data_IF_243229670958
#
_entry.id   IF_243229670958
#
_cell.length_a   1.000
_cell.length_b   1.000
_cell.length_c   1.000
_cell.angle_alpha   90.00
_cell.angle_beta   90.00
_cell.angle_gamma   90.00
#
_symmetry.space_group_name_H-M   'P 1'
#
loop_
_entity.id
_entity.type
_entity.pdbx_description
1 polymer ?
#
# COMPACT_ATOMS: atom_id res chain seq x y z
N UNK A 1 30.21 -30.50 -8.11
CA UNK A 1 29.25 -30.20 -6.80
C UNK A 1 28.47 -30.94 -6.23
N UNK A 2 28.41 -31.27 -4.68
CA UNK A 2 27.07 -31.95 -4.10
C UNK A 2 26.00 -31.64 -4.11
N UNK A 3 24.90 -31.94 -3.93
CA UNK A 3 23.35 -32.01 -3.51
C UNK A 3 23.47 -30.93 -2.60
N UNK A 4 24.04 -30.87 -1.72
CA UNK A 4 24.41 -29.84 -0.55
C UNK A 4 25.00 -28.32 -0.93
N UNK A 5 25.05 -28.17 -1.71
CA UNK A 5 26.24 -27.03 -2.32
C UNK A 5 25.51 -26.49 -3.21
N UNK A 6 24.46 -27.38 -4.15
CA UNK A 6 23.30 -26.92 -4.99
C UNK A 6 22.02 -26.65 -4.30
N UNK A 7 21.97 -26.62 -3.41
CA UNK A 7 21.02 -26.43 -2.02
C UNK A 7 21.51 -25.15 -1.16
N UNK A 8 22.24 -25.30 -1.05
CA UNK A 8 22.77 -23.53 -0.04
C UNK A 8 22.85 -22.41 -1.22
N UNK A 9 23.06 -22.59 -3.07
CA UNK A 9 23.40 -22.24 -3.68
C UNK A 9 21.86 -21.55 -4.91
N UNK A 10 20.73 -22.96 -4.38
CA UNK A 10 19.44 -22.07 -4.24
C UNK A 10 19.19 -21.07 -2.81
N UNK A 11 19.37 -22.01 -2.04
CA UNK A 11 19.11 -20.83 -0.85
C UNK A 11 19.45 -19.59 -0.33
N UNK A 12 20.72 -19.61 -1.07
CA UNK A 12 20.89 -17.98 -1.73
C UNK A 12 20.18 -16.77 -2.32
N UNK A 13 19.92 -17.52 -3.75
CA UNK A 13 19.05 -17.21 -4.53
C UNK A 13 17.35 -17.24 -4.13
N UNK A 14 17.07 -18.18 -3.54
CA UNK A 14 15.92 -17.96 -2.60
C UNK A 14 15.37 -16.73 -1.34
N UNK A 15 16.98 -16.57 -1.03
CA UNK A 15 16.52 -16.03 0.23
C UNK A 15 16.80 -14.23 -0.43
N UNK A 16 17.27 -14.01 -1.89
CA UNK A 16 17.14 -12.93 -2.87
C UNK A 16 16.42 -12.87 -3.85
N UNK A 17 15.38 -14.03 -3.70
CA UNK A 17 14.43 -13.84 -4.84
C UNK A 17 13.01 -13.09 -4.82
N UNK A 18 12.90 -12.34 -3.13
CA UNK A 18 12.33 -11.35 -3.76
C UNK A 18 12.55 -10.16 -4.78
N UNK A 19 12.25 -10.59 -5.73
CA UNK A 19 12.30 -9.21 -7.14
C UNK A 19 12.58 -7.75 -6.55
N UNK A 20 13.70 -6.99 -6.44
CA UNK A 20 13.82 -5.88 -6.60
C UNK A 20 12.64 -4.99 -7.22
N UNK A 21 11.45 -4.36 -5.83
CA UNK A 21 10.85 -3.26 -6.24
C UNK A 21 11.03 -2.10 -7.09
N UNK A 22 10.54 -2.09 -8.42
CA UNK A 22 11.25 -1.12 -9.43
C UNK A 22 10.87 -0.11 -8.99
N UNK A 23 11.60 1.08 -9.11
CA UNK A 23 11.87 2.67 -8.45
C UNK A 23 10.71 3.14 -8.54
N UNK A 24 10.64 2.91 -9.96
CA UNK A 24 8.79 3.66 -10.14
C UNK A 24 7.80 3.67 -8.86
N UNK A 25 7.24 1.95 -9.40
CA UNK A 25 6.19 1.01 -8.23
C UNK A 25 6.77 1.68 -7.03
N UNK A 26 7.82 1.19 -6.21
CA UNK A 26 8.22 1.56 -4.95
C UNK A 26 8.09 3.48 -4.70
N UNK A 27 8.51 4.12 -5.42
CA UNK A 27 8.22 5.42 -5.40
C UNK A 27 6.67 5.95 -4.95
N UNK A 28 5.90 4.94 -5.71
CA UNK A 28 4.31 5.46 -5.97
C UNK A 28 3.81 4.59 -4.83
N UNK A 29 4.12 4.26 -3.88
CA UNK A 29 3.48 2.91 -2.67
C UNK A 29 3.69 4.31 -1.21
N UNK A 30 2.80 3.74 -0.48
CA UNK A 30 2.97 4.39 0.79
C UNK A 30 4.03 4.48 1.14
N UNK A 31 4.59 4.87 2.37
CA UNK A 31 5.30 4.45 3.12
C UNK A 31 4.83 2.76 4.16
N UNK A 32 6.46 2.72 4.24
CA UNK A 32 5.92 1.02 4.89
C UNK A 32 5.22 1.47 6.16
N UNK A 33 4.64 0.18 6.74
CA UNK A 33 3.50 -0.09 8.55
C UNK A 33 4.45 0.61 9.13
N UNK A 34 3.71 1.69 9.97
CA UNK A 34 4.55 1.87 11.32
C UNK A 34 5.72 3.08 10.95
N UNK A 35 6.02 3.56 9.48
CA UNK A 35 7.00 4.54 9.29
C UNK A 35 6.14 5.99 9.45
N UNK A 36 6.42 6.77 10.08
CA UNK A 36 6.14 8.40 10.40
C UNK A 36 6.30 8.80 8.80
N UNK A 37 5.69 10.01 8.32
CA UNK A 37 5.55 11.18 7.26
C UNK A 37 4.76 12.33 7.50
N UNK A 38 5.18 13.02 6.76
CA UNK A 38 4.81 14.36 6.26
C UNK A 38 4.32 14.63 5.10
N UNK A 39 3.37 15.36 4.61
CA UNK A 39 2.43 15.12 2.77
C UNK A 39 2.66 16.86 2.78
N UNK A 40 2.86 16.86 1.81
CA UNK A 40 2.23 18.41 1.07
C UNK A 40 1.38 18.10 -0.02
N UNK A 41 -0.09 18.23 0.07
CA UNK A 41 -1.37 17.98 -0.79
C UNK A 41 -1.16 18.60 -1.62
N UNK A 42 -2.01 18.01 -2.93
CA UNK A 42 -2.35 18.54 -3.86
C UNK A 42 -1.28 19.72 -4.36
N UNK A 43 -0.08 19.42 -4.83
CA UNK A 43 1.03 19.87 -5.55
C UNK A 43 1.08 19.84 -7.09
N UNK A 44 0.30 18.73 -7.63
CA UNK A 44 0.01 19.01 -9.24
C UNK A 44 -0.88 18.37 -9.24
N UNK A 45 -1.55 18.24 -10.98
CA UNK A 45 -2.63 17.87 -11.88
C UNK A 45 -1.56 17.12 -12.86
N UNK A 46 -1.96 15.74 -12.90
CA UNK A 46 -1.05 14.70 -13.58
C UNK A 46 -2.09 13.95 -14.71
N UNK A 47 -1.70 13.80 -15.93
CA UNK A 47 -1.73 12.51 -16.50
C UNK A 47 -1.16 11.32 -16.91
N UNK A 48 -1.97 10.34 -16.37
CA UNK A 48 -0.99 9.02 -15.95
C UNK A 48 -1.85 7.91 -16.57
N UNK A 49 -0.92 6.81 -17.33
CA UNK A 49 -1.10 5.99 -17.73
C UNK A 49 -0.37 4.69 -16.43
N UNK A 50 -1.47 4.04 -15.93
CA UNK A 50 -1.05 2.74 -15.11
C UNK A 50 -1.09 1.73 -14.98
N UNK A 51 0.01 0.71 -15.64
CA UNK A 51 -0.25 -0.56 -16.20
C UNK A 51 0.60 -1.62 -15.72
N UNK A 52 -0.21 -2.86 -15.05
CA UNK A 52 -0.02 -3.89 -14.42
C UNK A 52 1.56 -4.60 -15.42
N UNK A 53 2.32 -5.57 -14.53
CA UNK A 53 3.40 -5.72 -15.40
C UNK A 53 3.81 -7.10 -14.81
N UNK A 54 3.11 -8.05 -15.07
CA UNK A 54 2.80 -9.68 -15.15
C UNK A 54 4.04 -10.27 -14.50
N UNK A 55 5.54 -9.69 -14.95
CA UNK A 55 6.48 -10.28 -14.73
C UNK A 55 7.23 -9.96 -13.13
N UNK A 56 6.81 -8.61 -13.00
CA UNK A 56 7.20 -7.95 -12.06
C UNK A 56 6.74 -8.13 -10.86
N UNK A 57 5.40 -8.04 -11.03
CA UNK A 57 4.03 -8.58 -9.98
C UNK A 57 3.81 -7.00 -9.52
N UNK A 58 4.37 -5.90 -10.23
CA UNK A 58 4.28 -4.56 -10.04
C UNK A 58 3.64 -3.36 -10.79
N UNK A 59 2.82 -2.45 -10.60
CA UNK A 59 1.86 -1.61 -11.25
C UNK A 59 2.90 -0.51 -11.25
N UNK A 60 3.19 0.08 -13.17
CA UNK A 60 3.81 0.97 -13.34
C UNK A 60 3.26 2.27 -13.73
N UNK A 61 3.54 3.31 -13.49
CA UNK A 61 2.84 4.69 -13.51
C UNK A 61 3.61 5.56 -14.05
N UNK A 62 2.91 5.92 -15.30
CA UNK A 62 3.69 6.84 -16.96
C UNK A 62 3.31 8.12 -16.32
N UNK A 63 3.74 9.39 -16.37
CA UNK A 63 3.38 10.74 -16.83
C UNK A 63 3.32 10.68 -17.94
N UNK A 64 2.33 11.33 -18.81
CA UNK A 64 1.96 11.41 -20.32
C UNK A 64 1.67 12.93 -20.39
N UNK A 65 2.49 13.59 -21.28
CA UNK A 65 2.33 14.92 -21.91
C UNK A 65 0.89 15.19 -22.37
N UNK A 66 0.51 16.90 -21.87
CA UNK A 66 -0.91 16.76 -22.70
C UNK A 66 -1.21 16.62 -23.85
N UNK A 67 -0.55 17.18 -24.99
CA UNK A 67 -0.28 16.91 -26.16
C UNK A 67 -0.40 15.77 -26.70
N UNK A 68 0.69 14.92 -26.51
CA UNK A 68 0.33 13.55 -26.31
C UNK A 68 -1.05 12.67 -25.52
N UNK A 69 -1.58 13.07 -24.54
CA UNK A 69 -2.73 12.28 -24.04
C UNK A 69 -3.61 12.64 -25.41
N UNK A 70 -3.76 13.95 -25.90
CA UNK A 70 -4.89 13.96 -26.83
C UNK A 70 -5.11 13.05 -27.81
N UNK A 71 -4.13 12.19 -28.08
CA UNK A 71 -3.73 11.67 -29.39
C UNK A 71 -3.92 9.69 -28.55
N UNK A 72 -3.92 9.64 -27.33
CA UNK A 72 -4.43 8.63 -27.03
C UNK A 72 -5.90 8.23 -26.52
N UNK A 73 -5.99 6.96 -26.54
CA UNK A 73 -7.30 6.77 -25.94
C UNK A 73 -7.82 7.26 -24.66
N UNK A 74 -8.73 7.65 -24.72
CA UNK A 74 -9.51 8.10 -23.23
C UNK A 74 -9.75 7.62 -22.17
N UNK A 75 -9.70 6.06 -22.39
CA UNK A 75 -9.96 5.32 -21.10
C UNK A 75 -8.59 4.91 -20.67
N UNK A 76 -7.52 5.11 -20.96
CA UNK A 76 -6.33 4.78 -20.61
C UNK A 76 -5.72 5.82 -20.03
N UNK A 77 -5.86 7.23 -20.02
CA UNK A 77 -5.27 7.81 -19.80
C UNK A 77 -6.14 8.81 -18.41
N UNK A 78 -5.77 8.42 -17.19
CA UNK A 78 -6.22 8.94 -15.74
C UNK A 78 -5.97 10.25 -15.56
N UNK A 79 -6.77 11.30 -15.35
CA UNK A 79 -6.20 12.85 -14.80
C UNK A 79 -6.02 12.69 -13.10
N UNK A 80 -4.84 12.48 -12.88
CA UNK A 80 -4.73 12.53 -10.44
C UNK A 80 -4.12 13.57 -10.21
N UNK A 81 -3.80 13.59 -9.14
CA UNK A 81 -3.74 14.86 -7.96
C UNK A 81 -2.21 14.08 -7.66
N UNK A 82 -1.43 14.79 -7.72
CA UNK A 82 -0.39 14.47 -7.04
C UNK A 82 0.18 14.99 -5.41
N UNK A 83 0.40 14.48 -4.65
CA UNK A 83 0.65 14.17 -3.57
C UNK A 83 1.71 14.04 -3.21
N UNK A 84 2.82 14.57 -2.18
CA UNK A 84 4.24 14.10 -1.85
C UNK A 84 4.11 13.75 -0.58
N UNK A 85 4.77 12.80 -0.22
CA UNK A 85 4.90 12.26 1.43
C UNK A 85 6.47 12.58 1.31
N UNK A 86 7.05 12.48 2.47
CA UNK A 86 8.42 12.59 3.15
C UNK A 86 8.58 12.25 4.47
N UNK A 87 9.03 11.11 4.97
CA UNK A 87 9.16 10.32 5.75
C UNK A 87 10.39 10.95 6.54
N UNK A 88 10.34 10.83 8.21
CA UNK A 88 11.79 11.21 8.93
C UNK A 88 13.10 10.69 8.62
N UNK A 89 13.08 9.86 7.53
CA UNK A 89 14.14 9.83 6.94
C UNK A 89 14.50 10.26 5.41
N UNK A 90 14.37 11.54 5.29
CA UNK A 90 14.26 11.89 3.94
C UNK A 90 13.78 11.37 2.93
N UNK A 91 13.13 9.87 3.04
CA UNK A 91 12.30 9.06 1.68
C UNK A 91 11.22 10.12 1.50
N UNK A 92 11.37 10.60 -0.25
CA UNK A 92 10.26 10.78 -0.52
C UNK A 92 9.71 9.29 -1.57
N UNK A 93 7.86 9.73 -1.17
CA UNK A 93 7.09 9.00 -2.39
C UNK A 93 6.10 10.02 -2.28
N UNK A 94 5.57 9.59 -3.62
CA UNK A 94 4.33 10.24 -4.62
C UNK A 94 3.36 8.93 -4.40
N UNK A 95 1.95 9.84 -3.97
CA UNK A 95 0.39 9.50 -3.75
C UNK A 95 -0.28 10.23 -5.03
N UNK A 96 -0.57 9.47 -5.96
CA UNK A 96 -1.43 9.51 -7.38
C UNK A 96 -2.32 9.41 -7.19
N UNK A 97 -3.81 9.92 -6.39
CA UNK A 97 -5.13 9.58 -6.55
C UNK A 97 -5.68 10.67 -7.68
N UNK A 98 -7.32 10.19 -7.87
CA UNK A 98 -8.49 10.78 -8.42
C UNK A 98 -8.59 11.68 -7.11
N UNK A 99 -9.55 13.28 -7.51
CA UNK A 99 -9.84 13.80 -6.27
C UNK A 99 -10.83 13.40 -5.32
N UNK A 100 -11.89 12.42 -5.88
CA UNK A 100 -12.66 11.58 -5.70
C UNK A 100 -12.75 9.93 -5.86
N UNK A 101 -11.62 9.40 -4.89
CA UNK A 101 -11.95 7.95 -5.54
C UNK A 101 -12.79 6.98 -4.74
N UNK A 102 -13.11 6.31 -5.55
CA UNK A 102 -14.14 5.26 -5.37
C UNK A 102 -14.10 4.00 -4.54
N UNK A 103 -12.94 3.28 -5.01
CA UNK A 103 -11.99 2.25 -3.95
C UNK A 103 -11.20 3.16 -2.43
N UNK A 104 -11.75 2.16 -1.41
CA UNK A 104 -11.89 1.95 -0.34
C UNK A 104 -10.49 2.28 0.41
N UNK A 105 -8.98 1.75 -0.60
CA UNK A 105 -8.16 1.51 -0.05
C UNK A 105 -7.36 3.13 -0.47
N UNK A 106 -8.44 3.43 -2.07
CA UNK A 106 -7.71 5.20 -2.24
C UNK A 106 -8.30 5.95 -1.31
N UNK A 107 -9.54 6.06 -0.79
CA UNK A 107 -10.29 6.85 0.20
C UNK A 107 -9.59 6.76 1.28
N UNK A 108 -8.94 5.50 2.09
CA UNK A 108 -8.51 5.77 3.26
C UNK A 108 -6.71 6.39 3.49
N UNK A 109 -6.21 6.17 1.98
CA UNK A 109 -5.01 7.08 1.56
C UNK A 109 -5.24 8.35 1.62
N UNK A 110 -6.32 9.00 0.89
CA UNK A 110 -7.01 10.48 0.60
C UNK A 110 -7.14 10.52 1.80
N UNK A 111 -7.29 10.18 2.95
CA UNK A 111 -8.09 10.88 4.14
C UNK A 111 -6.49 11.12 4.77
N UNK A 112 -5.83 9.76 4.82
CA UNK A 112 -4.63 9.83 5.74
C UNK A 112 -3.30 11.03 5.19
N UNK A 113 -3.71 11.20 4.11
CA UNK A 113 -2.55 12.62 3.06
C UNK A 113 -3.15 14.19 3.61
N UNK A 114 -4.48 14.06 3.56
CA UNK A 114 -5.11 15.20 4.29
C UNK A 114 -4.91 15.43 5.77
N UNK A 115 -4.53 14.60 6.48
CA UNK A 115 -4.64 14.65 7.99
C UNK A 115 -3.50 15.54 8.18
N UNK A 116 -2.69 14.48 7.45
CA UNK A 116 -0.87 14.86 7.78
C UNK A 116 -0.57 16.05 6.83
N UNK A 117 -1.41 16.58 6.19
CA UNK A 117 -1.19 17.87 5.13
C UNK A 117 -1.73 19.46 6.28
N UNK A 118 -2.87 18.85 7.43
CA UNK A 118 -3.02 19.89 8.30
C UNK A 118 -1.91 19.94 9.38
N UNK A 119 -0.97 19.40 9.18
CA UNK A 119 0.15 19.65 10.09
C UNK A 119 0.66 18.29 10.63
N UNK A 120 -0.07 17.19 10.72
CA UNK A 120 0.04 15.92 11.78
C UNK A 120 1.47 15.08 11.12
N UNK A 121 2.17 14.83 12.19
CA UNK A 121 2.92 13.85 11.64
C UNK A 121 2.24 12.38 11.86
N UNK A 122 1.91 11.53 11.14
CA UNK A 122 0.98 10.33 11.07
C UNK A 122 1.86 9.33 10.39
N UNK A 123 1.32 7.73 11.06
CA UNK A 123 2.41 6.71 10.45
C UNK A 123 0.78 5.91 9.67
N UNK A 124 1.01 5.23 8.95
CA UNK A 124 -0.10 4.15 8.19
C UNK A 124 0.14 2.45 8.72
N UNK A 125 -1.00 2.03 8.56
CA UNK A 125 -0.90 0.53 8.91
C UNK A 125 -1.50 -0.15 7.88
N UNK A 126 -1.52 -1.31 7.01
CA UNK A 126 -2.64 -1.68 6.12
C UNK A 126 -3.52 -2.88 6.81
N UNK A 127 -4.76 -2.47 6.87
CA UNK A 127 -5.65 -3.61 7.40
C UNK A 127 -6.24 -4.02 5.98
N UNK A 128 -5.89 -5.69 6.34
CA UNK A 128 -6.45 -6.35 4.76
C UNK A 128 -7.83 -6.13 4.67
N UNK A 129 -8.45 -6.94 6.04
CA UNK A 129 -10.08 -7.40 6.45
C UNK A 129 -10.90 -6.26 6.26
N UNK A 130 -10.38 -4.94 6.48
CA UNK A 130 -10.91 -4.24 6.11
C UNK A 130 -10.99 -3.33 4.87
N UNK A 131 -10.10 -3.65 4.26
CA UNK A 131 -9.70 -3.00 2.86
C UNK A 131 -9.16 -1.97 2.40
N UNK A 132 -8.51 -1.09 3.89
CA UNK A 132 -8.11 0.17 4.27
C UNK A 132 -6.86 0.34 4.89
N UNK A 133 -6.13 1.65 4.35
CA UNK A 133 -4.98 1.86 5.32
C UNK A 133 -5.07 2.59 6.94
N UNK A 134 -5.26 2.32 8.01
CA UNK A 134 -5.27 2.69 9.33
C UNK A 134 -3.80 4.44 9.16
N UNK A 135 -4.66 5.07 9.86
CA UNK A 135 -3.32 6.17 10.07
C UNK A 135 -3.53 6.15 11.74
N UNK A 136 -2.19 7.06 12.35
CA UNK A 136 -2.33 6.95 13.72
C UNK A 136 -1.36 7.94 13.77
N UNK A 137 -1.47 8.85 14.70
CA UNK A 137 -1.30 10.21 14.81
C UNK A 137 0.10 10.27 15.60
N UNK A 138 1.65 10.54 14.96
CA UNK A 138 2.62 10.58 16.29
C UNK A 138 2.87 11.69 16.94
N UNK A 139 2.87 11.83 18.09
CA UNK A 139 2.59 12.50 19.29
C UNK A 139 4.05 12.96 19.50
N UNK A 140 5.07 12.15 19.32
CA UNK A 140 6.74 12.13 20.05
C UNK A 140 7.31 12.58 19.02
N UNK A 141 7.02 12.94 17.62
CA UNK A 141 7.66 13.82 16.50
C UNK A 141 7.59 14.72 15.99
N UNK A 142 7.59 16.25 16.16
CA UNK A 142 7.89 17.06 15.73
C UNK A 142 7.36 17.42 14.69
N UNK A 143 5.92 17.68 13.85
CA UNK A 143 5.85 18.08 12.94
C UNK A 143 7.02 19.09 12.11
N UNK A 144 6.96 18.69 10.38
CA UNK A 144 8.44 19.56 9.55
C UNK A 144 7.62 19.28 8.34
N UNK A 145 8.28 20.56 7.42
CA UNK A 145 7.75 20.93 5.88
C UNK A 145 8.99 19.66 5.19
N UNK A 146 7.93 19.57 4.20
CA UNK A 146 8.42 18.63 2.72
C UNK A 146 9.25 19.06 2.29
N UNK A 147 10.51 18.75 1.86
CA UNK A 147 12.17 19.74 1.51
C UNK A 147 11.62 18.84 -0.31
N UNK A 148 11.62 20.37 -0.89
CA UNK A 148 10.94 20.27 -2.51
C UNK A 148 12.30 20.25 -3.19
N UNK A 149 13.19 20.10 -2.28
CA UNK A 149 14.58 20.27 -3.29
C UNK A 149 14.94 18.90 -4.01
N UNK A 150 14.09 17.63 -2.66
CA UNK A 150 14.61 16.51 -2.67
C UNK A 150 13.43 15.56 -3.69
N UNK A 151 12.46 16.57 -3.72
CA UNK A 151 11.25 15.87 -4.37
C UNK A 151 11.60 16.38 -5.72
N UNK A 152 12.26 16.93 -6.43
CA UNK A 152 12.77 16.94 -7.47
C UNK A 152 13.48 16.18 -8.38
N UNK A 153 14.32 15.72 -7.68
CA UNK A 153 15.48 14.47 -7.91
C UNK A 153 14.35 13.47 -7.83
N UNK A 154 13.37 13.27 -6.79
CA UNK A 154 12.73 11.85 -6.38
C UNK A 154 11.55 11.81 -7.90
N UNK A 155 11.19 12.78 -8.31
CA UNK A 155 10.26 13.23 -9.58
C UNK A 155 10.67 12.66 -10.67
N UNK A 156 12.34 12.92 -10.89
CA UNK A 156 12.55 12.79 -12.09
C UNK A 156 13.14 10.88 -12.39
N UNK A 157 13.62 10.31 -11.12
CA UNK A 157 13.77 9.48 -10.60
C UNK A 157 12.44 8.12 -11.07
N UNK A 158 11.52 9.01 -10.37
CA UNK A 158 10.15 8.20 -10.63
C UNK A 158 9.53 8.44 -12.03
N UNK A 159 9.52 8.86 -12.69
CA UNK A 159 8.88 9.16 -14.12
C UNK A 159 9.71 10.14 -14.61
N UNK A 160 10.74 10.18 -14.67
CA UNK A 160 11.45 10.70 -15.94
C UNK A 160 12.08 9.61 -16.83
N UNK A 161 12.79 9.51 -17.56
CA UNK A 161 13.14 8.76 -18.69
C UNK A 161 11.99 7.89 -19.38
N UNK A 162 11.82 6.19 -19.18
CA UNK A 162 11.05 5.55 -19.71
C UNK A 162 9.46 5.20 -19.34
N UNK A 163 9.60 6.32 -18.20
CA UNK A 163 8.36 6.23 -17.27
C UNK A 163 7.31 8.07 -17.93
N UNK A 164 8.10 9.09 -18.48
CA UNK A 164 7.83 9.88 -19.15
C UNK A 164 7.43 9.76 -20.70
N UNK A 165 6.00 9.73 -21.30
CA UNK A 165 5.59 9.83 -22.67
C UNK A 165 5.11 11.61 -23.25
N UNK A 166 6.43 11.52 -23.80
CA UNK A 166 6.27 12.88 -24.20
C UNK A 166 6.17 12.83 -26.05
N UNK A 167 6.13 11.97 -26.37
CA UNK A 167 5.73 11.29 -27.90
C UNK A 167 5.00 10.02 -28.10
N UNK A 168 4.37 9.95 -29.11
CA UNK A 168 3.56 8.64 -30.05
C UNK A 168 4.61 7.94 -30.21
N UNK A 169 6.17 8.32 -30.54
CA UNK A 169 6.81 7.26 -30.65
C UNK A 169 7.16 6.42 -29.60
N UNK A 170 6.77 6.66 -27.70
CA UNK A 170 7.12 6.19 -26.83
C UNK A 170 6.35 4.44 -27.06
N UNK A 171 7.00 3.33 -26.31
CA UNK A 171 6.91 2.41 -26.76
C UNK A 171 5.50 1.58 -26.24
N UNK A 172 4.86 2.70 -24.83
CA UNK A 172 3.61 2.20 -24.40
C UNK A 172 2.79 3.29 -25.11
N UNK A 173 2.88 4.34 -25.87
CA UNK A 173 1.90 4.93 -26.71
C UNK A 173 1.87 3.57 -28.13
N UNK A 174 2.80 3.98 -28.81
CA UNK A 174 2.43 2.99 -29.94
C UNK A 174 1.30 1.50 -29.45
N UNK A 175 1.85 0.94 -28.09
CA UNK A 175 0.95 -0.25 -27.99
C UNK A 175 -0.56 -0.19 -27.30
N UNK A 176 -0.78 1.24 -26.81
CA UNK A 176 -1.72 1.50 -27.20
C UNK A 176 -2.77 1.90 -28.24
N UNK A 177 -1.62 2.69 -29.06
CA UNK A 177 -2.48 2.43 -30.55
C UNK A 177 -2.58 1.88 -31.59
N UNK A 178 -1.91 0.68 -31.44
CA UNK A 178 -1.73 -0.43 -31.99
C UNK A 178 -3.08 -1.30 -31.66
N UNK A 179 -3.37 -1.76 -29.78
CA UNK A 179 -4.44 -2.18 -29.65
C UNK A 179 -5.99 -1.63 -29.72
N UNK A 180 -6.11 -1.05 -30.26
CA UNK A 180 -7.40 -0.56 -30.43
C UNK A 180 -8.84 -1.42 -30.24
N UNK A 181 -8.68 -2.62 -29.69
CA UNK A 181 -9.41 -3.21 -29.60
C UNK A 181 -9.25 -4.35 -28.50
N UNK A 182 -9.37 -4.31 -27.12
CA UNK A 182 -9.64 -5.32 -25.90
C UNK A 182 -8.79 -4.75 -24.76
N UNK A 183 -9.80 -4.63 -23.48
CA UNK A 183 -9.14 -4.35 -22.08
C UNK A 183 -9.95 -3.16 -21.30
N UNK A 184 -9.69 -4.44 -20.23
CA UNK A 184 -9.99 -4.05 -19.33
C UNK A 184 -10.37 -1.98 -19.01
N UNK A 185 -12.01 -2.33 -18.79
CA UNK A 185 -12.54 -0.49 -17.78
C UNK A 185 -11.83 -0.61 -16.36
N UNK A 186 -10.86 0.42 -16.66
CA UNK A 186 -9.79 1.00 -14.97
C UNK A 186 -10.95 1.97 -14.68
N UNK A 187 -12.38 1.32 -14.04
CA UNK A 187 -13.26 1.76 -13.25
C UNK A 187 -12.40 0.95 -11.55
N UNK A 188 -11.50 2.67 -10.98
CA UNK A 188 -10.72 2.40 -9.79
C UNK A 188 -10.57 1.09 -9.28
N UNK A 189 -9.94 0.34 -9.83
CA UNK A 189 -9.11 -0.93 -9.07
C UNK A 189 -9.88 -1.64 -8.22
N UNK A 190 -10.88 -2.36 -8.96
CA UNK A 190 -11.45 -3.98 -8.41
C UNK A 190 -10.20 -4.84 -8.72
N UNK A 191 -9.10 -5.63 -8.18
CA UNK A 191 -8.49 -6.29 -8.49
C UNK A 191 -9.35 -7.79 -7.59
N UNK A 192 -10.43 -8.09 -8.51
CA UNK A 192 -11.05 -9.73 -8.04
C UNK A 192 -11.19 -10.20 -9.79
N UNK A 193 -10.12 -10.80 -10.27
CA UNK A 193 -10.99 -11.97 -11.17
C UNK A 193 -11.60 -12.67 -10.86
N UNK A 194 -12.91 -12.27 -11.19
CA UNK A 194 -13.65 -13.62 -11.66
C UNK A 194 -13.39 -14.66 -12.99
N UNK A 195 -12.61 -15.37 -12.91
CA UNK A 195 -12.63 -16.47 -13.68
C UNK A 195 -13.46 -17.24 -14.08
N UNK A 196 -14.27 -17.25 -15.68
CA UNK A 196 -15.40 -17.75 -15.76
C UNK A 196 -14.49 -19.42 -15.80
N UNK A 197 -14.87 -20.44 -15.82
CA UNK A 197 -14.77 -21.45 -15.83
C UNK A 197 -16.28 -22.79 -16.18
N UNK A 198 -16.25 -22.78 -17.53
CA UNK A 198 -17.34 -23.71 -17.77
C UNK A 198 -16.82 -25.02 -17.15
N UNK A 199 -18.09 -25.97 -16.94
CA UNK A 199 -17.76 -27.22 -15.99
C UNK A 199 -16.89 -28.28 -16.86
N UNK A 200 -16.12 -29.01 -16.06
CA UNK A 200 -15.98 -30.71 -15.09
C UNK A 200 -15.44 -31.14 -14.51
N UNK A 201 -16.04 -31.68 -13.16
CA UNK A 201 -15.52 -32.26 -12.20
C UNK A 201 -14.10 -32.64 -11.41
N UNK A 202 -13.97 -32.68 -10.34
CA UNK A 202 -13.51 -33.01 -9.32
C UNK A 202 -11.49 -33.17 -9.37
N UNK A 203 -10.95 -32.12 -9.02
CA UNK A 203 -10.24 -32.79 -7.72
C UNK A 203 -10.07 -31.56 -6.83
N UNK A 204 -10.32 -32.01 -5.26
CA UNK A 204 -9.99 -31.36 -4.09
C UNK A 204 -8.61 -30.72 -3.86
N UNK A 205 -9.34 -29.07 -3.76
CA UNK A 205 -8.26 -27.80 -3.42
C UNK A 205 -8.32 -28.14 -1.82
N UNK A 206 -7.50 -29.02 -1.07
CA UNK A 206 -7.52 -28.85 0.14
C UNK A 206 -7.09 -27.36 0.54
N UNK A 207 -8.65 -27.25 1.60
CA UNK A 207 -8.76 -26.10 2.51
C UNK A 207 -7.25 -26.21 4.16
N UNK A 208 -6.21 -25.04 3.77
CA UNK A 208 -5.63 -25.12 5.17
C UNK A 208 -6.29 -25.37 6.41
N UNK A 209 -7.58 -25.20 6.53
CA UNK A 209 -8.12 -25.73 7.81
C UNK A 209 -8.26 -27.39 8.25
N UNK A 210 -7.91 -27.68 7.40
CA UNK A 210 -7.76 -29.15 7.66
C UNK A 210 -6.26 -29.49 8.71
N UNK A 211 -5.65 -28.57 8.83
CA UNK A 211 -4.19 -28.66 9.72
C UNK A 211 -5.53 -27.81 11.40
N UNK A 212 -5.83 -28.49 12.10
CA UNK A 212 -6.61 -28.42 12.91
C UNK A 212 -5.98 -27.62 14.23
N UNK A 213 -5.39 -26.35 13.70
CA UNK A 213 -5.05 -25.73 15.39
C UNK A 213 -5.66 -24.39 15.47
N UNK A 214 -7.38 -24.16 14.91
CA UNK A 214 -7.86 -22.98 15.81
C UNK A 214 -9.49 -23.50 15.11
N UNK A 215 -10.18 -24.29 16.00
CA UNK A 215 -11.71 -24.03 15.94
C UNK A 215 -12.11 -22.56 16.34
N UNK A 216 -13.14 -22.18 15.45
CA UNK A 216 -13.40 -21.18 15.65
C UNK A 216 -15.11 -21.61 15.55
N UNK A 217 -15.32 -21.94 16.84
CA UNK A 217 -17.25 -22.05 17.56
C UNK A 217 -17.06 -20.96 18.92
N UNK A 218 -17.52 -20.35 19.22
CA UNK A 218 -17.42 -19.76 20.52
C UNK A 218 -18.81 -20.81 21.47
N UNK A 219 -18.57 -21.25 22.39
CA UNK A 219 -19.24 -21.97 23.65
C UNK A 219 -19.93 -20.71 24.08
N UNK A 220 -21.31 -21.20 24.26
CA UNK A 220 -22.65 -20.20 24.91
C UNK A 220 -21.91 -20.26 26.31
N UNK A 221 -21.93 -18.60 27.08
CA UNK A 221 -21.11 -18.33 28.09
C UNK A 221 -22.60 -18.40 29.15
N UNK A 222 -22.02 -19.77 30.20
CA UNK A 222 -23.03 -20.00 31.23
C UNK A 222 -22.99 -18.88 32.32
N UNK A 223 -23.85 -18.99 32.95
CA UNK A 223 -24.39 -17.91 34.10
C UNK A 223 -23.68 -18.10 35.05
N UNK A 224 -22.54 -16.86 35.65
CA UNK A 224 -21.65 -17.41 36.98
C UNK A 224 -22.69 -17.32 38.27
N UNK A 225 -22.45 -18.41 38.84
CA UNK A 225 -22.66 -18.45 39.81
C UNK A 225 -22.14 -17.51 40.65
N UNK A 226 -23.22 -16.65 41.65
CA UNK A 226 -22.81 -15.96 43.05
C UNK A 226 -22.18 -16.30 43.77
N UNK A 227 -20.49 -16.35 43.58
CA UNK A 227 -19.27 -16.53 45.16
C UNK A 227 -19.45 -15.19 45.74
N UNK A 228 -20.76 -15.48 47.13
CA UNK A 228 -20.27 -14.59 48.08
C UNK A 228 -18.72 -14.64 48.83
N UNK A 229 -18.16 -13.62 48.78
CA UNK A 229 -16.72 -13.51 49.64
C UNK A 229 -16.92 -12.42 50.69
N UNK A 230 -17.45 -12.96 52.16
CA UNK A 230 -17.41 -12.57 53.41
C UNK A 230 -15.77 -12.17 53.14
N UNK A 231 -15.01 -11.39 53.29
CA UNK A 231 -13.71 -10.94 54.33
C UNK A 231 -13.68 -9.02 54.22
N UNK A 232 -13.40 -8.52 54.76
CA UNK A 232 -13.80 -7.41 55.03
C UNK A 232 -12.08 -6.92 55.55
N UNK A 233 -11.62 -6.66 54.76
CA UNK A 233 -10.36 -6.16 54.74
C UNK A 233 -10.21 -4.25 54.37
N UNK A 234 -9.57 -4.61 56.05
CA UNK A 234 -9.32 -2.76 56.69
C UNK A 234 -8.64 -2.09 56.66
N UNK A 235 -8.22 -1.33 55.51
CA UNK A 235 -6.95 -0.50 54.98
C UNK A 235 -7.04 0.69 55.93
N UNK A 236 -6.08 0.38 56.68
CA UNK A 236 -5.86 1.40 58.03
C UNK A 236 -4.41 1.57 58.51
N UNK A 237 -3.73 0.39 58.20
CA UNK A 237 -2.35 0.37 58.34
C UNK A 237 -1.44 -0.45 57.44
N UNK A 238 -0.82 0.48 56.09
CA UNK A 238 -0.22 0.80 55.09
C UNK A 238 1.10 1.39 55.46
N UNK A 239 2.11 2.00 56.46
CA UNK A 239 2.96 2.76 56.66
C UNK A 239 4.20 2.32 55.22
N UNK A 240 3.71 3.46 54.68
CA UNK A 240 4.99 3.73 53.80
C UNK A 240 6.17 3.95 53.42
N UNK A 241 7.46 3.24 54.11
CA UNK A 241 8.53 3.32 54.04
C UNK A 241 9.62 1.88 54.12
N UNK A 242 9.59 1.51 52.81
CA UNK A 242 11.08 1.02 52.27
C UNK A 242 11.20 0.05 50.99
N UNK A 243 11.14 1.44 49.48
CA UNK A 243 11.45 1.12 48.64
C UNK A 243 12.47 2.06 48.19
N UNK A 244 13.53 2.51 49.06
CA UNK A 244 14.70 2.87 48.89
C UNK A 244 15.99 2.71 48.89
N UNK A 245 16.68 1.49 48.66
CA UNK A 245 17.34 1.07 49.26
C UNK A 245 18.29 0.14 47.55
#
# INVERSE_FOLDING_TARGET
>A
MSLFEKLNEQAEKVANFKAQIPSNALSNMMPSDGVPFMTKSEVQKMLTIERYDDETGYKYTYYVDADVAQSLPKKEVSQKVLHVLQTTKNDIRFVLLSSNPSNSWNRSKLDAVKVSAEGKVISVKRNKEAGVYSYSVEHDIAPFDVDMSLVAKAFDETFGGEYHIDSLEHPVAQALLENKGEFVDVVDGDTEQKQVNDDADDEIVRDPSEDGIFSDEPEPLEELEELEIEDEIDLDDLDFDDIAA
#
